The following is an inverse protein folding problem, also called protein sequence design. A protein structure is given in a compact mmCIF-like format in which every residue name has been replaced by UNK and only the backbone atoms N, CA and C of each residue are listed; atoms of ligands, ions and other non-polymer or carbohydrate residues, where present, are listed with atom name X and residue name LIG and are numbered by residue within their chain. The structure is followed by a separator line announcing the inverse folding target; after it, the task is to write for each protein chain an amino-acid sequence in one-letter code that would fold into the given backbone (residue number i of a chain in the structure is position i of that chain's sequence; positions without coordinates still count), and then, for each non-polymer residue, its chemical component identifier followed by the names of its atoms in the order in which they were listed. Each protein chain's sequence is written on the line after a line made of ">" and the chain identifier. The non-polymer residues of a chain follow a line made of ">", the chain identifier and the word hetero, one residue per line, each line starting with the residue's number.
data_IF_105043218618
#
_entry.id   IF_105043218618
#
_cell.length_a   1.000
_cell.length_b   1.000
_cell.length_c   1.000
_cell.angle_alpha   90.00
_cell.angle_beta   90.00
_cell.angle_gamma   90.00
#
_symmetry.space_group_name_H-M   'P 1'
#
loop_
_entity.id
_entity.type
_entity.pdbx_description
1 polymer ?
#
# COMPACT_ATOMS: atom_id res chain seq x y z
N UNK A 1 16.28 -8.70 21.29
CA UNK A 1 15.78 -7.72 21.56
C UNK A 1 14.40 -7.31 20.52
N UNK A 2 13.05 -7.06 21.85
CA UNK A 2 11.97 -7.06 19.98
C UNK A 2 12.03 -5.68 20.33
N UNK A 3 12.22 -5.31 18.98
CA UNK A 3 12.15 -3.76 18.42
C UNK A 3 10.52 -3.42 18.10
N UNK A 4 10.31 -2.22 18.65
CA UNK A 4 9.49 -1.66 18.02
C UNK A 4 9.16 -1.23 16.92
N UNK A 5 7.74 -1.45 15.94
CA UNK A 5 7.73 -0.68 14.59
C UNK A 5 7.71 0.63 14.66
N UNK A 6 7.84 1.52 15.82
CA UNK A 6 8.09 2.84 15.37
C UNK A 6 9.75 3.14 15.72
N UNK A 7 10.51 2.23 16.29
CA UNK A 7 12.04 2.03 15.80
C UNK A 7 12.73 1.82 14.70
N UNK A 8 11.68 1.49 13.95
CA UNK A 8 12.21 0.66 12.22
C UNK A 8 11.27 1.65 11.14
N UNK A 9 10.31 1.64 11.51
CA UNK A 9 9.45 2.55 10.51
C UNK A 9 10.12 3.98 9.87
N UNK A 10 9.59 4.19 9.03
CA UNK A 10 9.31 5.73 8.18
C UNK A 10 8.80 6.29 8.55
N UNK A 11 8.97 7.26 9.44
CA UNK A 11 8.11 8.60 10.33
C UNK A 11 7.80 9.56 9.05
N UNK A 12 6.71 10.12 9.47
CA UNK A 12 6.17 11.27 8.64
C UNK A 12 5.71 11.20 7.39
N UNK A 13 5.11 10.03 7.25
CA UNK A 13 5.35 9.85 5.61
C UNK A 13 4.26 10.64 4.39
N UNK A 14 4.81 10.71 3.28
CA UNK A 14 4.38 10.76 2.41
C UNK A 14 2.65 11.20 2.56
N UNK A 15 1.67 11.45 2.45
CA UNK A 15 0.25 10.38 2.33
C UNK A 15 -0.16 11.49 1.06
N UNK A 16 -1.77 11.36 0.88
CA UNK A 16 -2.87 11.94 -0.11
C UNK A 16 -3.35 12.01 0.67
N UNK A 17 -4.84 12.78 0.51
CA UNK A 17 -6.21 12.76 0.20
C UNK A 17 -7.18 12.36 -0.79
N UNK A 18 -8.18 11.82 -0.35
CA UNK A 18 -8.85 10.91 -1.49
C UNK A 18 -8.97 12.05 -2.73
N UNK A 19 -9.34 13.68 -2.57
CA UNK A 19 -9.70 14.53 -3.89
C UNK A 19 -8.50 14.71 -4.29
N UNK A 20 -7.26 14.28 -4.15
CA UNK A 20 -5.91 15.01 -4.44
C UNK A 20 -5.73 14.08 -5.80
N UNK A 21 -5.58 14.97 -6.86
CA UNK A 21 -5.42 14.98 -8.16
C UNK A 21 -4.48 13.86 -8.34
N UNK A 22 -4.50 12.22 -9.13
CA UNK A 22 -3.97 11.53 -9.54
C UNK A 22 -3.18 11.76 -10.48
N UNK A 23 -2.60 12.73 -10.98
CA UNK A 23 -1.29 13.06 -11.23
C UNK A 23 -0.77 13.40 -10.41
N UNK A 24 -1.29 14.16 -9.86
CA UNK A 24 -0.27 14.79 -8.41
C UNK A 24 0.15 13.77 -7.51
N UNK A 25 -0.17 13.14 -7.19
CA UNK A 25 -0.17 11.48 -6.94
C UNK A 25 1.24 10.88 -7.55
N UNK A 26 0.93 11.01 -8.51
CA UNK A 26 2.00 9.93 -9.45
C UNK A 26 2.71 10.74 -9.33
N UNK A 27 2.88 11.81 -9.68
CA UNK A 27 4.62 12.78 -9.82
C UNK A 27 5.08 12.69 -8.22
N UNK A 28 4.12 12.48 -7.36
CA UNK A 28 4.47 12.09 -5.99
C UNK A 28 5.56 10.90 -6.07
N UNK A 29 4.77 9.96 -6.18
CA UNK A 29 5.34 8.94 -6.14
C UNK A 29 6.30 8.69 -6.94
N UNK A 30 6.73 9.03 -8.15
CA UNK A 30 7.84 8.88 -8.61
C UNK A 30 8.86 9.62 -8.69
N UNK A 31 8.63 11.11 -8.06
CA UNK A 31 9.47 12.16 -7.55
C UNK A 31 10.75 11.40 -6.29
N UNK A 32 9.70 10.61 -5.69
CA UNK A 32 10.19 10.54 -4.05
C UNK A 32 10.56 8.54 -3.91
N UNK A 33 10.60 8.45 -5.21
CA UNK A 33 11.01 7.15 -5.63
C UNK A 33 10.13 5.72 -4.66
N UNK A 34 9.04 6.55 -4.23
CA UNK A 34 8.31 5.17 -3.65
C UNK A 34 7.12 4.85 -3.97
N UNK A 35 6.65 2.85 -3.83
CA UNK A 35 6.02 2.44 -4.65
C UNK A 35 4.47 2.44 -3.87
N UNK A 36 4.24 3.66 -3.29
CA UNK A 36 3.09 3.75 -2.60
C UNK A 36 2.96 4.47 -1.72
N UNK A 37 1.58 5.48 -1.16
CA UNK A 37 1.31 5.97 0.11
C UNK A 37 0.32 5.77 0.65
N UNK A 38 0.07 5.78 1.67
CA UNK A 38 -1.10 5.92 2.54
C UNK A 38 -2.22 7.36 2.14
N UNK A 39 -3.61 7.23 2.02
CA UNK A 39 -4.55 8.30 2.00
C UNK A 39 -5.20 8.08 2.96
N UNK A 40 -5.17 9.37 3.55
CA UNK A 40 -5.67 10.34 4.61
C UNK A 40 -6.86 10.88 4.60
N UNK A 41 -7.76 10.85 5.31
CA UNK A 41 -8.91 11.91 5.54
C UNK A 41 -8.43 13.03 6.25
N UNK A 42 -9.17 14.47 6.38
CA UNK A 42 -9.19 15.34 7.11
C UNK A 42 -8.68 15.43 8.57
N UNK A 43 -8.83 14.50 9.45
CA UNK A 43 -8.48 13.97 10.60
C UNK A 43 -7.19 13.50 10.81
N UNK A 44 -6.78 12.81 9.27
CA UNK A 44 -5.00 12.34 9.44
C UNK A 44 -5.05 10.63 9.64
N UNK A 45 -6.99 9.95 9.89
CA UNK A 45 -6.76 8.46 9.47
C UNK A 45 -6.51 8.15 8.01
N UNK A 46 -6.38 6.67 8.58
CA UNK A 46 -6.08 6.37 6.82
C UNK A 46 -7.59 5.59 6.04
N UNK A 47 -8.00 5.81 5.00
CA UNK A 47 -9.08 5.44 4.31
C UNK A 47 -8.83 4.77 3.29
N UNK A 48 -7.45 4.79 2.91
CA UNK A 48 -6.99 4.04 1.26
C UNK A 48 -5.64 3.98 1.44
N UNK A 49 -4.89 3.14 0.66
CA UNK A 49 -3.67 3.19 0.13
C UNK A 49 -3.72 3.21 -1.52
N UNK A 50 -3.00 4.46 -1.64
CA UNK A 50 -2.41 4.11 -3.46
C UNK A 50 -1.30 3.51 -4.01
N UNK A 51 -0.84 2.81 -4.49
CA UNK A 51 0.36 1.97 -4.81
C UNK A 51 0.54 1.71 -6.80
N UNK A 52 1.60 1.73 -6.81
CA UNK A 52 2.43 1.17 -8.19
C UNK A 52 1.34 0.31 -8.78
N UNK A 53 0.84 -0.90 -8.26
CA UNK A 53 -0.14 -1.85 -8.09
C UNK A 53 -1.58 -1.35 -9.10
N UNK A 54 -2.04 -0.37 -8.01
CA UNK A 54 -3.09 0.21 -8.83
C UNK A 54 -3.34 1.32 -9.98
N UNK A 55 -1.82 1.77 -10.11
CA UNK A 55 -1.51 2.41 -11.49
C UNK A 55 -1.33 1.74 -12.45
N UNK A 56 -1.33 0.77 -12.47
CA UNK A 56 -0.79 -0.42 -13.72
C UNK A 56 -2.17 -0.44 -14.59
N UNK A 57 -3.59 -0.36 -13.98
CA UNK A 57 -4.75 -0.60 -14.51
C UNK A 57 -5.06 0.82 -15.31
N UNK A 58 -4.25 2.13 -14.50
CA UNK A 58 -4.25 3.38 -15.73
C UNK A 58 -3.32 2.94 -17.09
N UNK A 59 -2.41 2.63 -16.85
CA UNK A 59 -1.26 2.47 -17.91
C UNK A 59 -1.43 0.96 -19.09
N UNK A 60 -2.41 0.46 -18.61
CA UNK A 60 -2.89 -0.73 -18.94
C UNK A 60 -3.64 -0.49 -20.30
N UNK A 61 -5.00 -0.05 -19.60
CA UNK A 61 -6.28 0.59 -19.90
C UNK A 61 -7.04 -0.75 -19.27
N UNK A 62 -8.36 -0.51 -19.78
CA UNK A 62 -9.66 -1.56 -19.16
C UNK A 62 -9.92 -2.42 -20.37
N UNK A 63 -9.39 -3.73 -19.88
CA UNK A 63 -9.66 -4.76 -20.84
C UNK A 63 -11.31 -5.12 -20.91
N UNK A 64 -11.98 -4.91 -22.45
CA UNK A 64 -13.32 -5.48 -22.23
C UNK A 64 -13.68 -6.88 -22.08
N UNK A 65 -14.71 -6.96 -21.16
CA UNK A 65 -15.50 -8.45 -20.47
C UNK A 65 -15.08 -9.25 -21.96
N UNK A 66 -14.73 -10.55 -21.83
CA UNK A 66 -15.03 -11.40 -23.20
C UNK A 66 -16.56 -11.50 -22.86
N UNK A 67 -17.43 -11.14 -23.84
CA UNK A 67 -18.66 -11.48 -24.13
C UNK A 67 -18.92 -12.57 -25.41
N UNK A 68 -20.07 -12.88 -25.11
CA UNK A 68 -20.63 -13.74 -26.63
C UNK A 68 -21.78 -13.22 -26.64
N UNK A 69 -22.74 -12.94 -27.91
CA UNK A 69 -23.89 -12.55 -28.17
C UNK A 69 -25.05 -13.86 -28.79
N UNK A 70 -25.68 -14.05 -27.97
CA UNK A 70 -26.71 -15.07 -28.19
C UNK A 70 -28.34 -14.56 -28.26
N UNK A 71 -29.19 -14.92 -29.62
CA UNK A 71 -30.14 -14.44 -29.74
C UNK A 71 -30.45 -13.22 -29.36
N UNK A 72 -30.04 -12.22 -29.59
CA UNK A 72 -30.17 -10.52 -29.26
C UNK A 72 -29.95 -10.71 -27.75
N UNK A 73 -28.95 -11.39 -27.07
CA UNK A 73 -28.85 -11.10 -25.61
C UNK A 73 -27.35 -11.27 -25.33
N UNK A 74 -26.46 -11.11 -24.74
CA UNK A 74 -25.26 -10.57 -24.32
C UNK A 74 -25.11 -11.33 -23.30
N UNK A 75 -24.36 -12.13 -23.04
CA UNK A 75 -23.99 -13.32 -21.95
C UNK A 75 -22.52 -12.75 -21.79
N UNK A 76 -21.69 -12.15 -20.54
CA UNK A 76 -20.36 -12.28 -20.08
C UNK A 76 -20.16 -13.44 -19.58
N UNK A 77 -18.88 -13.35 -20.42
CA UNK A 77 -17.92 -14.75 -19.83
C UNK A 77 -17.14 -14.62 -18.79
N UNK A 78 -17.01 -13.28 -18.12
CA UNK A 78 -16.49 -12.94 -17.36
C UNK A 78 -17.26 -11.90 -15.99
N UNK A 79 -17.10 -11.68 -14.82
CA UNK A 79 -17.64 -11.31 -13.85
C UNK A 79 -18.07 -9.44 -13.96
N UNK A 80 -18.92 -9.15 -13.94
CA UNK A 80 -18.94 -7.48 -14.65
C UNK A 80 -19.06 -6.87 -13.80
N UNK A 81 -18.91 -7.16 -12.42
CA UNK A 81 -18.71 -6.01 -11.32
C UNK A 81 -16.95 -5.85 -10.96
N UNK A 82 -16.13 -6.99 -11.62
CA UNK A 82 -14.79 -6.90 -11.66
C UNK A 82 -14.53 -5.83 -12.91
N UNK A 83 -15.29 -5.81 -14.34
CA UNK A 83 -14.77 -5.07 -14.81
C UNK A 83 -15.25 -3.37 -14.47
N UNK A 84 -16.11 -3.29 -14.00
CA UNK A 84 -16.90 -1.68 -13.85
C UNK A 84 -15.69 -1.40 -12.96
N UNK A 85 -14.91 -2.23 -12.04
CA UNK A 85 -13.91 -1.87 -11.22
C UNK A 85 -12.41 -1.34 -11.64
N UNK A 86 -12.24 -2.27 -12.48
CA UNK A 86 -10.93 -2.18 -13.70
C UNK A 86 -11.62 -1.10 -14.09
N UNK A 87 -12.45 -0.40 -15.03
CA UNK A 87 -12.95 0.65 -15.72
C UNK A 87 -12.63 1.56 -14.98
N UNK A 88 -13.26 1.54 -13.25
CA UNK A 88 -13.31 2.98 -12.55
C UNK A 88 -11.52 3.13 -12.69
N UNK A 89 -10.55 2.53 -12.33
CA UNK A 89 -9.92 2.63 -12.14
C UNK A 89 -8.74 3.37 -13.07
N UNK A 90 -8.61 2.45 -14.51
CA UNK A 90 -8.07 3.26 -15.59
C UNK A 90 -8.82 4.46 -16.01
N UNK A 91 -9.89 4.71 -15.33
CA UNK A 91 -10.77 6.19 -15.83
C UNK A 91 -10.46 7.34 -14.49
N UNK A 92 -10.21 6.98 -13.30
CA UNK A 92 -9.87 7.62 -12.35
C UNK A 92 -8.80 8.71 -12.39
N UNK A 93 -9.32 9.87 -11.74
CA UNK A 93 -9.20 11.08 -11.97
C UNK A 93 -8.74 11.88 -10.11
N UNK A 94 -9.28 11.53 -9.40
CA UNK A 94 -8.43 11.64 -8.29
C UNK A 94 -8.03 10.29 -7.39
N UNK A 95 -7.25 10.44 -6.23
CA UNK A 95 -6.88 9.26 -5.80
C UNK A 95 -8.08 8.69 -5.17
N UNK A 96 -9.37 8.84 -5.26
CA UNK A 96 -10.35 7.86 -4.10
C UNK A 96 -10.73 7.31 -5.49
N UNK A 97 -10.67 7.28 -6.70
CA UNK A 97 -10.95 6.79 -8.07
C UNK A 97 -10.38 5.14 -7.88
N UNK A 98 -8.72 5.78 -7.63
CA UNK A 98 -8.15 4.58 -8.32
C UNK A 98 -7.65 3.71 -6.56
N UNK A 99 -7.34 4.44 -5.55
CA UNK A 99 -6.93 3.75 -4.72
C UNK A 99 -7.54 2.43 -3.73
N UNK A 100 -6.92 1.81 -3.60
CA UNK A 100 -7.40 0.45 -2.62
C UNK A 100 -8.24 0.98 -1.22
N UNK A 101 -9.28 0.46 -0.94
CA UNK A 101 -10.07 0.93 0.83
C UNK A 101 -9.40 0.06 1.33
N UNK A 102 -9.14 -0.69 1.43
CA UNK A 102 -8.45 -1.81 2.15
C UNK A 102 -6.88 -1.43 3.11
N UNK A 103 -6.65 -0.79 3.88
CA UNK A 103 -5.34 -1.05 4.44
C UNK A 103 -5.29 -1.65 5.53
N UNK A 104 -4.25 -2.42 5.54
CA UNK A 104 -3.34 -2.82 6.80
C UNK A 104 -2.77 -1.83 7.53
N UNK A 105 -3.40 -1.74 9.03
CA UNK A 105 -2.77 -0.58 9.86
C UNK A 105 -2.05 -1.83 11.32
N UNK A 106 -1.10 -0.90 11.81
CA UNK A 106 -0.61 -1.46 12.68
C UNK A 106 0.06 -0.59 13.78
N UNK A 107 -0.18 -0.70 14.87
CA UNK A 107 0.58 0.32 16.16
C UNK A 107 1.56 0.77 16.34
N UNK A 108 2.07 1.90 16.32
CA UNK A 108 3.61 2.18 16.20
C UNK A 108 4.16 1.55 17.21
N UNK A 109 3.28 0.95 18.81
CA UNK A 109 4.10 0.22 19.92
C UNK A 109 4.33 -1.19 19.73
N UNK A 110 3.47 -1.80 18.35
CA UNK A 110 3.52 -3.34 17.93
C UNK A 110 5.05 -3.68 17.88
N UNK A 111 5.43 -5.12 18.13
CA UNK A 111 6.74 -5.17 18.04
C UNK A 111 7.01 -5.55 16.72
N UNK A 112 8.22 -5.59 16.31
CA UNK A 112 8.51 -6.23 15.26
C UNK A 112 7.95 -7.49 14.36
N UNK A 113 8.12 -8.35 14.66
CA UNK A 113 7.64 -9.57 14.91
C UNK A 113 6.13 -9.87 14.44
N UNK A 114 5.05 -9.20 15.18
CA UNK A 114 3.74 -8.93 14.80
C UNK A 114 4.06 -8.23 13.47
N UNK A 115 3.95 -7.18 12.96
CA UNK A 115 4.81 -6.74 11.83
C UNK A 115 5.19 -7.83 10.81
N UNK A 116 6.01 -8.57 11.12
CA UNK A 116 6.36 -9.26 10.08
C UNK A 116 5.56 -10.53 9.70
N UNK A 117 4.91 -11.42 10.44
CA UNK A 117 4.00 -11.84 10.69
C UNK A 117 2.31 -11.43 9.93
N UNK A 118 2.05 -10.35 10.45
CA UNK A 118 1.06 -9.89 9.63
C UNK A 118 1.46 -9.83 7.99
N UNK A 119 2.35 -9.16 7.31
CA UNK A 119 3.08 -8.85 6.46
C UNK A 119 2.45 -10.57 5.31
N UNK A 120 3.27 -11.15 5.88
CA UNK A 120 3.63 -12.88 5.69
C UNK A 120 1.91 -13.63 5.62
N UNK A 121 0.99 -13.18 6.92
CA UNK A 121 -0.14 -13.85 6.39
C UNK A 121 -0.99 -13.45 5.55
N UNK A 122 -1.17 -11.68 5.26
CA UNK A 122 -1.74 -11.17 4.29
C UNK A 122 -0.67 -10.69 2.94
N UNK A 123 -0.10 -11.04 2.81
CA UNK A 123 0.61 -11.43 1.71
C UNK A 123 0.79 -10.00 1.07
N UNK A 124 0.72 -8.96 1.96
CA UNK A 124 0.92 -7.66 2.06
C UNK A 124 3.00 -6.71 1.93
N UNK A 125 3.25 -5.92 1.25
CA UNK A 125 4.27 -5.81 1.58
C UNK A 125 4.79 -4.21 1.98
N UNK A 126 3.49 -3.76 3.02
CA UNK A 126 3.98 -2.65 4.00
C UNK A 126 2.84 -2.52 4.70
N UNK A 127 2.93 -1.54 5.81
CA UNK A 127 1.84 -1.19 7.04
C UNK A 127 2.19 0.29 7.24
N UNK A 128 0.80 0.47 7.22
CA UNK A 128 0.80 1.64 7.78
C UNK A 128 0.82 1.80 9.37
N UNK A 129 2.03 2.63 9.80
CA UNK A 129 1.56 2.70 11.28
C UNK A 129 0.64 3.84 11.96
N UNK A 130 0.03 3.75 12.79
CA UNK A 130 -0.92 4.50 13.62
C UNK A 130 -0.26 5.23 14.84
N UNK A 131 -0.76 6.00 15.60
CA UNK A 131 -0.90 5.82 17.15
C UNK A 131 -2.06 5.49 17.83
N UNK A 132 -2.61 5.71 18.56
CA UNK A 132 -3.20 5.80 19.94
C UNK A 132 -4.55 6.55 19.44
N UNK A 133 -4.72 7.09 18.18
CA UNK A 133 -5.59 8.02 18.23
C UNK A 133 -5.65 7.56 16.64
N UNK A 134 -5.15 7.07 16.29
CA UNK A 134 -5.64 5.73 14.27
C UNK A 134 -5.22 6.95 13.25
N UNK A 135 -4.04 8.32 14.04
CA UNK A 135 -3.30 8.81 12.88
C UNK A 135 -2.43 8.13 12.34
N UNK A 136 -2.38 8.43 11.34
CA UNK A 136 -0.78 7.86 10.34
C UNK A 136 0.53 8.73 10.96
N UNK A 137 1.58 7.86 11.84
CA UNK A 137 2.92 8.30 11.77
C UNK A 137 3.63 7.86 11.40
N UNK A 138 3.76 6.92 10.14
CA UNK A 138 4.83 5.90 9.60
C UNK A 138 4.39 4.89 8.67
N UNK A 139 5.32 4.77 8.02
CA UNK A 139 5.21 3.49 7.02
C UNK A 139 6.17 2.59 7.64
N UNK A 140 5.47 1.14 7.39
CA UNK A 140 6.94 0.11 7.14
C UNK A 140 6.86 -0.86 6.51
N UNK A 141 7.64 -1.03 6.01
CA UNK A 141 8.48 -1.93 4.74
C UNK A 141 8.78 -3.42 4.91
N UNK A 142 8.74 -4.32 3.96
CA UNK A 142 9.35 -5.30 4.26
C UNK A 142 10.51 -5.11 4.15
N UNK A 143 11.44 -4.01 3.29
CA UNK A 143 12.74 -3.70 3.09
C UNK A 143 12.92 -3.55 4.65
N UNK A 144 12.25 -2.39 5.20
CA UNK A 144 12.50 -2.08 6.79
C UNK A 144 13.13 -3.11 7.44
N UNK A 145 12.17 -4.46 7.49
CA UNK A 145 12.09 -5.47 8.19
C UNK A 145 13.52 -5.97 7.68
N UNK A 146 14.02 -6.56 6.71
CA UNK A 146 15.33 -7.09 6.20
C UNK A 146 16.52 -6.43 6.54
N UNK A 147 16.42 -4.76 6.41
CA UNK A 147 17.45 -4.07 7.06
C UNK A 147 17.86 -4.42 8.73
N UNK A 148 16.71 -4.55 9.07
CA UNK A 148 17.24 -4.37 10.47
C UNK A 148 17.55 -6.33 10.58
N UNK A 149 17.10 -7.28 10.26
CA UNK A 149 17.62 -8.44 10.05
C UNK A 149 18.92 -8.21 10.14
N UNK A 150 19.79 -7.78 9.02
CA UNK A 150 20.87 -7.78 8.54
C UNK A 150 21.60 -6.93 9.43
N UNK A 151 21.39 -5.29 9.86
CA UNK A 151 22.00 -5.09 11.63
C UNK A 151 22.32 -5.93 12.56
N UNK A 152 20.93 -6.89 12.49
CA UNK A 152 21.27 -7.62 13.96
C UNK A 152 21.99 -8.79 13.90
N UNK A 153 22.50 -9.13 12.39
CA UNK A 153 23.25 -10.32 12.53
C UNK A 153 24.52 -9.69 11.97
N UNK A 154 25.14 -8.79 11.72
CA UNK A 154 26.27 -7.71 11.48
C UNK A 154 26.85 -7.36 12.90
N UNK A 155 25.93 -6.95 13.83
CA UNK A 155 26.26 -7.39 15.45
C UNK A 155 26.56 -8.17 15.93
N UNK A 156 26.12 -9.62 15.74
CA UNK A 156 25.97 -10.53 16.76
C UNK A 156 27.53 -11.54 15.96
N UNK A 157 28.08 -10.77 14.68
CA UNK A 157 29.65 -11.25 14.22
C UNK A 157 30.36 -10.23 14.88
N UNK A 158 30.83 -9.90 16.39
CA UNK A 158 31.39 -9.03 16.47
C UNK A 158 32.96 -9.92 16.08
N UNK A 159 34.28 -9.55 15.58
CA UNK A 159 35.15 -10.60 14.68
C UNK A 159 35.81 -10.72 16.09
N UNK A 160 36.14 -12.14 16.21
CA UNK A 160 36.88 -12.64 17.24
C UNK A 160 37.95 -11.91 17.07
N UNK A 161 38.25 -11.14 17.86
CA UNK A 161 39.97 -10.37 17.93
C UNK A 161 40.76 -11.57 18.37
N UNK A 162 42.08 -11.65 17.62
CA UNK A 162 43.24 -12.76 17.71
C UNK A 162 43.78 -12.35 19.38
#
# INVERSE_FOLDING_TARGET
>A
MTKTVAEIMTPEPITAMPDTPLKEAIQCLASHRISGLPVVDSSGQAVGELSETDLMWQASGATLPAYIMLLDSVIYLTNPNRYNQELHKALGQTVADVMTSKVHTIGHQDSLKKAAQMMHDEQIRRLVVVDDDHKVVGILTRGDIVREMANSYSQAVAPLRD
#
